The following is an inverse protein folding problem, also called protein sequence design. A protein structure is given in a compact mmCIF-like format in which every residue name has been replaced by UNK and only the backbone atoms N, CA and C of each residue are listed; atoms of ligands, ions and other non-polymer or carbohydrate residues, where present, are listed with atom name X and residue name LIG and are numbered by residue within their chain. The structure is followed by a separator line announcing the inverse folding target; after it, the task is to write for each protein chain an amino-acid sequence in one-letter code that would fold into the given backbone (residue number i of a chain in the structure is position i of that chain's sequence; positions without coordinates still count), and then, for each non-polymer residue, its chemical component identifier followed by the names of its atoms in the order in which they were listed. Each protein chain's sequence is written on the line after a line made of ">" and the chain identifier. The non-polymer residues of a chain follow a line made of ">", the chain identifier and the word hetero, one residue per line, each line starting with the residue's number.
data_IF_820427264815
#
_entry.id   IF_820427264815
#
_cell.length_a   1.000
_cell.length_b   1.000
_cell.length_c   1.000
_cell.angle_alpha   90.00
_cell.angle_beta   90.00
_cell.angle_gamma   90.00
#
_symmetry.space_group_name_H-M   'P 1'
#
loop_
_entity.id
_entity.type
_entity.pdbx_description
1 polymer ?
#
# COMPACT_ATOMS: atom_id res chain seq x y z
N UNK A 1 7.14 6.74 -4.98
CA UNK A 1 8.96 6.82 -4.61
C UNK A 1 9.26 6.51 -5.79
N UNK A 2 8.98 5.49 -6.86
CA UNK A 2 10.03 5.52 -7.66
C UNK A 2 10.95 6.72 -8.63
N UNK A 3 10.44 8.34 -8.43
CA UNK A 3 11.18 9.05 -8.70
C UNK A 3 12.18 9.64 -7.44
N UNK A 4 12.03 8.58 -6.53
CA UNK A 4 13.14 9.58 -5.46
C UNK A 4 14.47 8.80 -5.72
N UNK A 5 15.58 9.38 -5.88
CA UNK A 5 16.65 9.07 -5.94
C UNK A 5 17.38 8.15 -5.32
N UNK A 6 17.97 7.03 -5.71
CA UNK A 6 18.36 5.74 -5.05
C UNK A 6 17.37 4.71 -4.66
N UNK A 7 16.41 4.75 -5.23
CA UNK A 7 15.17 3.73 -5.03
C UNK A 7 14.68 3.28 -6.21
N UNK A 8 14.42 2.21 -6.87
CA UNK A 8 13.90 1.08 -7.80
C UNK A 8 12.67 0.18 -7.08
N UNK A 9 12.00 -0.07 -8.05
CA UNK A 9 10.73 -1.30 -8.01
C UNK A 9 12.17 -2.45 -8.24
N UNK A 10 11.55 -3.71 -7.08
CA UNK A 10 12.25 -4.71 -7.22
C UNK A 10 11.41 -5.54 -8.03
N UNK A 11 10.02 -5.65 -8.14
CA UNK A 11 9.31 -6.84 -8.73
C UNK A 11 8.45 -6.24 -9.81
N UNK A 12 8.99 -5.22 -10.48
CA UNK A 12 8.78 -4.95 -11.98
C UNK A 12 7.02 -4.77 -12.21
N UNK A 13 6.07 -5.84 -12.79
CA UNK A 13 4.51 -5.75 -12.55
C UNK A 13 3.85 -6.12 -11.74
N UNK A 14 4.71 -7.06 -11.02
CA UNK A 14 4.03 -7.49 -9.74
C UNK A 14 3.25 -7.00 -9.02
N UNK A 15 1.68 -6.83 -8.26
CA UNK A 15 1.19 -6.68 -7.97
C UNK A 15 0.83 -6.76 -6.33
N UNK A 16 1.87 -8.04 -5.97
CA UNK A 16 1.74 -8.78 -4.75
C UNK A 16 2.15 -8.43 -3.70
N UNK A 17 3.81 -6.81 -3.97
CA UNK A 17 4.48 -6.31 -2.45
C UNK A 17 4.64 -5.06 -2.91
N UNK A 18 5.13 -4.13 -2.35
CA UNK A 18 5.41 -2.82 -2.24
C UNK A 18 7.38 -3.32 -2.50
N UNK A 19 7.94 -4.18 -2.19
CA UNK A 19 9.32 -4.53 -2.37
C UNK A 19 10.10 -3.10 -2.96
N UNK A 20 11.31 -3.03 -2.67
CA UNK A 20 12.03 -1.66 -3.06
C UNK A 20 13.64 -2.25 -3.12
N UNK A 21 14.35 -1.53 -3.84
CA UNK A 21 16.22 -1.36 -3.88
C UNK A 21 16.00 -0.01 -3.49
N UNK A 22 16.50 0.35 -2.28
CA UNK A 22 17.31 1.04 -1.86
C UNK A 22 18.78 1.57 -1.93
N UNK A 23 19.07 1.97 -2.36
CA UNK A 23 20.82 2.35 -2.42
C UNK A 23 21.69 0.71 -3.27
N UNK A 24 20.88 0.24 -3.94
CA UNK A 24 21.50 -1.58 -4.70
C UNK A 24 20.91 -2.47 -3.74
N UNK A 25 20.28 -1.76 -2.09
CA UNK A 25 19.58 -2.95 -1.19
C UNK A 25 18.40 -2.98 -1.55
N UNK A 26 17.92 -4.66 -1.51
CA UNK A 26 16.61 -5.12 -1.50
C UNK A 26 16.13 -5.00 0.09
N UNK A 27 14.45 -4.27 0.07
CA UNK A 27 13.69 -4.22 1.01
C UNK A 27 12.70 -4.63 0.99
N UNK A 28 11.58 -5.55 1.59
CA UNK A 28 10.53 -5.78 1.93
C UNK A 28 10.29 -5.23 2.82
N UNK A 29 10.58 -5.37 4.18
CA UNK A 29 9.72 -4.56 5.35
C UNK A 29 9.33 -3.04 4.87
N UNK A 30 8.49 -2.99 5.43
CA UNK A 30 7.80 -1.54 5.06
C UNK A 30 7.50 -1.52 6.86
N UNK A 31 7.55 -0.04 7.29
CA UNK A 31 7.77 0.35 8.55
C UNK A 31 6.11 1.16 8.22
N UNK A 32 4.83 0.89 9.28
CA UNK A 32 3.52 1.95 9.32
C UNK A 32 3.74 2.11 10.60
N UNK A 33 3.39 3.82 10.98
CA UNK A 33 3.89 4.97 12.38
C UNK A 33 4.86 4.29 13.07
N UNK A 34 6.22 3.91 12.73
CA UNK A 34 7.62 3.51 13.06
C UNK A 34 6.93 1.89 13.71
N UNK A 35 6.18 1.08 13.43
CA UNK A 35 6.56 0.02 13.87
C UNK A 35 6.58 -0.60 12.10
N UNK A 36 7.05 -2.45 12.47
CA UNK A 36 7.32 -3.21 11.18
C UNK A 36 5.73 -3.28 10.70
N UNK A 37 5.14 -2.81 9.69
CA UNK A 37 4.01 -3.61 9.32
C UNK A 37 4.15 -4.87 7.85
N UNK A 38 4.57 -4.25 6.92
CA UNK A 38 4.76 -5.70 5.98
C UNK A 38 6.65 -6.51 6.23
N UNK A 39 6.93 -7.69 6.20
CA UNK A 39 7.99 -8.20 6.32
C UNK A 39 8.69 -8.93 5.49
N UNK A 40 7.77 -9.19 4.70
CA UNK A 40 7.74 -10.19 3.13
C UNK A 40 7.21 -9.95 2.13
N UNK A 41 7.70 -10.39 0.72
CA UNK A 41 7.08 -10.53 -0.59
C UNK A 41 5.17 -10.52 -0.85
N UNK A 42 4.79 -11.89 -0.07
CA UNK A 42 3.57 -12.28 0.63
C UNK A 42 2.34 -11.29 1.31
N UNK A 43 2.97 -10.22 2.31
CA UNK A 43 2.40 -9.19 3.28
C UNK A 43 1.68 -8.24 1.99
N UNK A 44 1.50 -8.82 1.11
CA UNK A 44 0.43 -7.80 -0.09
C UNK A 44 1.53 -6.27 0.05
N UNK A 45 0.48 -5.20 -0.83
CA UNK A 45 0.82 -3.72 -0.53
C UNK A 45 -0.45 -2.91 -0.27
N UNK A 46 0.99 -1.78 0.45
CA UNK A 46 0.04 -0.77 1.14
C UNK A 46 -0.80 -0.11 0.46
N UNK A 47 -2.16 0.66 1.30
CA UNK A 47 -3.04 1.37 0.73
C UNK A 47 -2.74 2.82 0.43
N UNK A 48 -2.16 3.61 -0.62
CA UNK A 48 -1.88 4.75 -0.35
C UNK A 48 -2.70 5.63 -0.12
N UNK A 49 -4.12 5.82 -0.44
CA UNK A 49 -4.98 6.58 -0.01
C UNK A 49 -5.10 7.16 1.22
N UNK A 50 -5.09 5.41 2.51
CA UNK A 50 -5.09 5.98 3.57
C UNK A 50 -3.47 6.24 4.52
N UNK A 51 -2.74 6.99 3.35
CA UNK A 51 -1.47 7.22 4.33
C UNK A 51 -1.62 8.82 3.86
N UNK A 52 -1.03 9.92 5.33
CA UNK A 52 -0.53 11.01 5.27
C UNK A 52 0.38 11.36 4.65
N UNK A 53 1.33 10.51 4.68
CA UNK A 53 2.91 10.55 4.00
C UNK A 53 3.77 9.38 3.97
N UNK A 54 4.61 9.41 3.23
CA UNK A 54 5.43 8.08 3.00
C UNK A 54 7.07 9.00 3.15
N UNK A 55 7.45 8.39 4.20
CA UNK A 55 8.95 8.88 4.35
C UNK A 55 10.32 7.80 4.06
N UNK A 56 10.64 8.51 3.31
CA UNK A 56 12.59 7.48 2.95
C UNK A 56 13.28 7.65 3.86
N UNK A 57 14.02 6.79 4.77
CA UNK A 57 15.44 7.40 5.68
C UNK A 57 16.40 6.70 4.74
N UNK A 58 17.12 7.12 4.50
CA UNK A 58 18.38 6.81 3.95
C UNK A 58 19.49 6.47 5.16
N UNK A 59 20.11 5.91 4.92
CA UNK A 59 21.19 5.44 5.49
C UNK A 59 21.50 4.35 6.88
N UNK A 60 21.83 5.29 8.33
CA UNK A 60 21.71 3.76 9.29
C UNK A 60 20.58 4.89 10.38
N UNK A 61 19.39 4.06 10.40
CA UNK A 61 18.26 4.31 10.94
C UNK A 61 18.13 2.69 11.86
N UNK A 62 18.83 2.20 12.64
CA UNK A 62 18.79 1.26 13.08
C UNK A 62 18.55 1.59 14.46
N UNK A 63 19.23 2.15 14.71
CA UNK A 63 18.51 3.26 16.23
C UNK A 63 17.72 3.24 16.80
N UNK A 64 16.28 3.67 15.31
CA UNK A 64 14.46 4.03 15.64
C UNK A 64 14.56 2.83 15.09
N UNK A 65 14.73 2.24 14.20
CA UNK A 65 14.09 1.11 13.33
C UNK A 65 14.70 -0.08 13.99
N UNK A 66 15.30 -0.65 14.32
CA UNK A 66 16.31 -2.10 14.81
C UNK A 66 16.96 -2.47 13.34
N UNK A 67 17.22 -3.78 13.52
CA UNK A 67 18.03 -4.73 12.16
C UNK A 67 16.82 -4.32 11.12
N UNK A 68 17.74 -3.15 10.19
CA UNK A 68 17.27 -3.24 8.73
C UNK A 68 17.72 -3.41 8.06
N UNK A 69 17.38 -2.83 6.43
CA UNK A 69 18.30 -2.53 5.45
C UNK A 69 19.55 -1.72 5.32
N UNK A 70 20.42 -1.97 5.10
CA UNK A 70 21.46 -0.66 5.05
C UNK A 70 21.57 0.65 3.88
N UNK A 71 20.37 -0.17 2.86
CA UNK A 71 19.89 0.86 1.75
C UNK A 71 19.28 2.20 2.43
N UNK A 72 18.19 1.60 3.59
CA UNK A 72 17.34 2.42 4.44
C UNK A 72 16.20 1.89 4.47
N UNK A 73 15.23 2.92 4.78
CA UNK A 73 13.94 2.82 5.78
C UNK A 73 12.56 3.07 4.63
N UNK A 74 11.46 2.64 4.61
CA UNK A 74 10.53 3.02 4.21
C UNK A 74 9.51 2.71 5.58
N UNK A 75 8.57 4.33 5.83
CA UNK A 75 8.10 4.61 7.01
C UNK A 75 7.01 5.55 6.42
N UNK A 76 5.86 4.50 6.21
CA UNK A 76 4.82 5.21 5.92
C UNK A 76 3.65 5.89 7.42
N UNK A 77 3.14 6.77 6.79
CA UNK A 77 2.09 7.65 8.51
C UNK A 77 0.89 7.66 8.12
N UNK A 78 0.09 6.45 8.76
CA UNK A 78 -1.34 6.28 8.54
C UNK A 78 -1.80 7.97 8.66
N UNK A 79 -3.24 8.20 7.74
CA UNK A 79 -3.85 9.62 8.21
C UNK A 79 -4.71 9.57 9.42
N UNK A 80 -4.48 10.10 10.80
CA UNK A 80 -4.87 10.61 11.42
C UNK A 80 -6.20 11.22 11.76
N UNK A 81 -6.68 11.46 13.12
CA UNK A 81 -7.85 12.60 13.11
C UNK A 81 -7.80 13.74 13.68
N UNK A 82 -8.53 14.79 12.71
CA UNK A 82 -8.33 16.10 12.79
C UNK A 82 -9.58 16.52 13.18
N UNK A 83 -9.62 17.93 14.05
CA UNK A 83 -10.92 18.56 14.16
C UNK A 83 -10.91 19.31 12.58
N UNK A 84 -10.38 19.26 12.20
CA UNK A 84 -11.04 20.21 10.70
C UNK A 84 -11.45 19.24 9.93
N UNK A 85 -12.62 19.98 9.36
CA UNK A 85 -13.42 18.78 8.88
C UNK A 85 -13.19 18.66 7.52
N UNK A 86 -13.00 17.49 7.24
CA UNK A 86 -12.71 17.21 5.64
C UNK A 86 -13.93 16.26 5.05
N UNK A 87 -14.09 16.60 4.25
CA UNK A 87 -15.04 15.91 3.38
C UNK A 87 -15.38 15.89 1.71
N UNK A 88 -14.42 14.89 1.49
CA UNK A 88 -13.60 14.36 0.57
C UNK A 88 -14.11 13.11 0.03
N UNK A 89 -14.86 13.13 -1.34
CA UNK A 89 -15.17 11.86 -2.20
C UNK A 89 -14.63 11.70 -3.54
N UNK A 90 -13.82 10.49 -3.88
CA UNK A 90 -13.16 10.58 -5.71
C UNK A 90 -14.35 9.83 -6.06
N UNK A 91 -14.31 9.79 -7.81
CA UNK A 91 -14.55 8.78 -7.99
C UNK A 91 -13.79 8.94 -9.54
N UNK A 92 -12.74 7.21 -9.71
CA UNK A 92 -12.49 7.16 -10.68
C UNK A 92 -12.56 6.28 -11.74
N UNK A 93 -12.50 7.03 -13.09
CA UNK A 93 -12.39 5.13 -14.15
C UNK A 93 -11.22 6.13 -14.98
N UNK A 94 -10.88 4.24 -15.40
CA UNK A 94 -9.84 4.60 -16.31
C UNK A 94 -9.13 3.21 -17.06
N UNK A 95 -8.30 2.92 -17.89
CA UNK A 95 -8.40 1.52 -18.08
C UNK A 95 -8.20 0.18 -17.75
N UNK A 96 -8.75 -0.66 -18.44
CA UNK A 96 -8.59 -2.09 -18.30
C UNK A 96 -9.69 -2.28 -16.91
N UNK A 97 -10.90 -1.12 -17.25
CA UNK A 97 -12.26 -1.74 -16.56
C UNK A 97 -11.98 -0.74 -15.41
N UNK A 98 -10.80 -0.31 -15.13
CA UNK A 98 -10.59 0.48 -13.64
C UNK A 98 -11.75 1.41 -13.42
N UNK A 99 -12.69 1.10 -12.06
CA UNK A 99 -13.50 1.96 -11.48
C UNK A 99 -13.56 1.80 -9.84
N UNK A 100 -13.21 3.10 -9.35
CA UNK A 100 -12.52 3.13 -8.08
C UNK A 100 -13.50 4.07 -7.37
N UNK A 101 -14.13 4.25 -6.09
CA UNK A 101 -14.74 5.13 -5.62
C UNK A 101 -13.86 5.18 -4.04
N UNK A 102 -13.52 5.95 -3.61
CA UNK A 102 -12.66 6.25 -1.98
C UNK A 102 -13.26 7.93 -1.70
N UNK A 103 -13.62 7.88 -0.50
CA UNK A 103 -13.96 8.56 0.93
C UNK A 103 -12.56 9.18 1.77
N UNK A 104 -12.84 10.59 2.14
CA UNK A 104 -12.25 10.67 3.32
C UNK A 104 -13.33 11.34 4.25
N UNK A 105 -13.26 11.21 5.48
CA UNK A 105 -14.44 12.31 6.23
C UNK A 105 -13.73 12.32 7.59
N UNK A 106 -13.22 13.70 7.93
CA UNK A 106 -12.80 13.81 9.23
C UNK A 106 -13.56 15.13 9.83
N UNK A 107 -13.31 15.01 11.33
CA UNK A 107 -13.89 16.34 11.88
C UNK A 107 -13.64 16.16 13.79
N UNK A 108 -14.59 17.21 14.19
CA UNK A 108 -14.56 17.02 15.68
C UNK A 108 -16.25 16.51 15.97
N UNK A 109 -16.18 15.80 16.98
CA UNK A 109 -17.32 14.89 17.55
C UNK A 109 -18.01 15.93 18.39
N UNK A 110 -17.07 17.04 19.31
CA UNK A 110 -17.41 17.28 20.38
C UNK A 110 -17.66 18.85 20.34
N UNK A 111 -17.90 20.26 20.62
CA UNK A 111 -17.92 21.43 20.67
C UNK A 111 -16.62 21.76 21.15
N UNK A 112 -15.58 21.48 22.14
CA UNK A 112 -14.68 21.62 22.60
C UNK A 112 -13.48 20.86 22.28
N UNK A 113 -13.66 20.37 20.88
CA UNK A 113 -12.74 19.39 20.01
C UNK A 113 -11.85 18.63 20.91
N UNK A 114 -12.32 18.06 21.67
CA UNK A 114 -11.35 16.54 22.59
C UNK A 114 -11.56 15.36 22.01
N UNK A 115 -12.86 15.43 21.04
CA UNK A 115 -13.04 14.00 20.18
C UNK A 115 -12.77 14.63 18.82
N UNK A 116 -11.90 13.55 18.29
CA UNK A 116 -11.91 13.75 16.81
C UNK A 116 -11.77 12.48 16.17
N UNK A 117 -12.48 12.31 14.65
CA UNK A 117 -12.29 11.24 13.83
C UNK A 117 -11.73 11.32 12.78
N UNK A 118 -11.20 10.01 11.65
CA UNK A 118 -11.02 10.15 10.68
C UNK A 118 -11.55 8.59 10.07
N UNK A 119 -12.02 8.84 8.76
CA UNK A 119 -13.05 7.90 8.26
C UNK A 119 -12.51 7.82 6.80
N UNK A 120 -11.35 6.52 6.42
CA UNK A 120 -11.03 6.35 5.28
C UNK A 120 -11.47 5.21 4.72
N UNK A 121 -11.94 5.12 3.21
CA UNK A 121 -12.25 4.12 2.96
C UNK A 121 -12.01 4.25 1.23
N UNK A 122 -12.00 2.82 0.62
CA UNK A 122 -11.63 2.52 -0.82
C UNK A 122 -12.64 1.66 -1.19
N UNK A 123 -12.70 1.55 -2.14
CA UNK A 123 -13.47 0.12 -3.04
C UNK A 123 -12.93 0.27 -4.38
N UNK A 124 -12.30 -0.73 -4.81
CA UNK A 124 -11.27 -1.03 -6.90
C UNK A 124 -11.81 -2.10 -7.11
N UNK A 125 -12.60 -1.97 -8.20
CA UNK A 125 -12.81 -3.20 -9.40
C UNK A 125 -11.86 -2.50 -10.37
N UNK A 126 -11.26 -3.56 -10.86
CA UNK A 126 -10.02 -3.31 -12.32
C UNK A 126 -9.00 -4.78 -12.54
N UNK A 127 -9.50 -4.82 -14.02
CA UNK A 127 -8.06 -5.41 -14.07
C UNK A 127 -6.92 -4.95 -14.43
N UNK A 128 -5.64 -5.98 -15.11
CA UNK A 128 -4.75 -4.65 -14.89
C UNK A 128 -4.13 -4.87 -16.23
N UNK A 129 -2.64 -4.76 -16.89
CA UNK A 129 -2.11 -4.77 -18.20
C UNK A 129 -1.92 -6.16 -18.54
N UNK A 130 -1.73 -6.52 -17.47
CA UNK A 130 -2.02 -8.59 -17.68
C UNK A 130 -2.53 -9.07 -17.56
N UNK A 131 -3.42 -10.18 -18.74
CA UNK A 131 -4.07 -10.54 -18.45
C UNK A 131 -4.74 -11.48 -17.91
N UNK A 132 -5.69 -11.76 -17.03
CA UNK A 132 -6.02 -12.84 -15.97
C UNK A 132 -5.61 -12.34 -14.91
N UNK A 133 -5.03 -11.30 -14.77
CA UNK A 133 -4.66 -10.37 -13.45
C UNK A 133 -5.52 -9.28 -12.67
N UNK A 134 -6.22 -9.34 -11.77
CA UNK A 134 -7.20 -8.37 -11.58
C UNK A 134 -6.45 -7.25 -9.97
N UNK A 135 -6.78 -6.07 -10.18
CA UNK A 135 -6.37 -5.14 -9.59
C UNK A 135 -7.39 -4.56 -8.56
N UNK A 136 -7.91 -5.56 -7.66
CA UNK A 136 -9.24 -5.30 -6.65
C UNK A 136 -8.78 -4.82 -5.52
N UNK A 137 -9.36 -4.10 -4.42
CA UNK A 137 -9.65 -3.88 -3.75
C UNK A 137 -10.61 -3.48 -2.92
N UNK A 138 -10.68 -3.49 -1.62
CA UNK A 138 -11.44 -2.80 -0.31
C UNK A 138 -10.13 -2.77 1.01
N UNK A 139 -10.66 -0.97 0.92
CA UNK A 139 -9.78 -0.21 2.25
C UNK A 139 -11.05 0.02 3.01
N UNK A 140 -10.98 0.05 4.20
CA UNK A 140 -11.40 0.70 5.31
C UNK A 140 -10.36 0.82 6.27
N UNK A 141 -10.45 2.04 6.74
CA UNK A 141 -9.50 2.74 8.23
C UNK A 141 -10.23 3.52 8.85
N UNK A 142 -11.22 3.21 9.99
CA UNK A 142 -11.72 4.24 10.67
C UNK A 142 -10.61 4.58 12.09
N UNK A 143 -10.96 5.90 12.73
CA UNK A 143 -9.97 6.24 13.66
C UNK A 143 -10.44 7.01 14.32
N UNK A 144 -9.89 7.15 15.78
CA UNK A 144 -10.80 7.89 16.71
C UNK A 144 -9.79 8.54 17.33
N UNK A 145 -9.18 9.88 18.00
CA UNK A 145 -9.02 10.40 18.77
C UNK A 145 -9.35 11.01 20.10
N UNK A 146 -9.36 11.01 21.61
CA UNK A 146 -9.43 11.67 22.79
C UNK A 146 -8.28 12.40 23.04
N UNK A 147 -8.64 13.77 23.31
CA UNK A 147 -7.81 14.73 23.92
C UNK A 147 -8.02 15.19 24.64
N UNK A 148 -8.32 15.06 25.65
CA UNK A 148 -9.24 15.72 27.36
C UNK A 148 -8.34 17.23 27.41
N UNK A 149 -6.73 17.26 27.76
CA UNK A 149 -6.08 18.54 27.24
C UNK A 149 -4.95 18.45 26.68
N UNK A 150 -3.94 19.65 26.76
CA UNK A 150 -2.91 19.43 26.26
C UNK A 150 -1.76 18.29 25.79
N UNK A 151 -1.55 18.05 27.23
CA UNK A 151 -0.47 17.07 27.84
C UNK A 151 -0.92 15.44 27.42
N UNK A 152 -2.25 15.07 27.43
CA UNK A 152 -2.69 14.02 27.28
C UNK A 152 -3.70 13.95 25.72
N UNK A 153 -3.37 12.22 25.46
CA UNK A 153 -4.19 11.84 23.75
C UNK A 153 -4.18 10.65 23.62
N UNK A 154 -5.33 9.99 22.76
CA UNK A 154 -4.93 8.68 22.91
C UNK A 154 -6.07 8.52 21.94
N UNK A 155 -5.39 7.88 20.50
CA UNK A 155 -5.19 7.93 19.50
C UNK A 155 -6.13 6.42 19.06
N UNK A 156 -6.74 5.84 18.58
CA UNK A 156 -7.06 4.66 18.06
C UNK A 156 -7.24 4.73 16.91
N UNK A 157 -6.14 3.35 15.93
CA UNK A 157 -6.45 3.50 14.67
C UNK A 157 -6.95 1.76 14.08
N UNK A 158 -7.84 1.69 13.42
CA UNK A 158 -7.81 0.07 12.96
C UNK A 158 -7.99 0.47 11.32
N UNK A 159 -7.54 -0.80 10.62
CA UNK A 159 -7.52 -1.04 9.06
C UNK A 159 -8.18 -2.51 8.87
N UNK A 160 -8.58 -2.52 7.45
CA UNK A 160 -9.19 -3.94 6.98
C UNK A 160 -9.16 -3.62 5.70
N UNK A 161 -8.34 -4.39 5.28
CA UNK A 161 -7.66 -4.03 3.64
C UNK A 161 -7.78 -5.88 3.10
N UNK A 162 -8.95 -5.76 1.91
CA UNK A 162 -9.09 -7.25 1.18
C UNK A 162 -8.45 -6.64 -0.49
N UNK A 163 -7.42 -7.87 -1.08
CA UNK A 163 -7.15 -7.34 -2.21
C UNK A 163 -7.47 -8.43 -2.90
N UNK A 164 -7.71 -8.33 -4.35
CA UNK A 164 -7.97 -9.93 -5.06
C UNK A 164 -6.51 -9.15 -6.57
N UNK A 165 -5.91 -10.04 -6.50
CA UNK A 165 -4.76 -10.52 -7.51
C UNK A 165 -4.40 -11.51 -7.84
N UNK A 166 -3.31 -11.93 -8.72
CA UNK A 166 -2.09 -12.87 -8.86
C UNK A 166 -1.02 -12.14 -9.10
N UNK A 167 0.11 -13.60 -8.50
CA UNK A 167 1.27 -13.31 -8.75
C UNK A 167 1.55 -13.44 -10.45
N UNK A 168 2.79 -12.66 -10.70
CA UNK A 168 2.70 -12.32 -11.94
C UNK A 168 4.54 -12.43 -11.92
N UNK A 169 4.53 -13.35 -12.66
CA UNK A 169 5.68 -14.05 -13.05
C UNK A 169 6.54 -13.21 -14.70
N UNK A 170 7.72 -13.37 -14.58
CA UNK A 170 8.63 -12.39 -15.54
C UNK A 170 8.60 -13.28 -16.82
N UNK A 171 8.48 -12.80 -17.79
CA UNK A 171 8.47 -13.54 -19.37
C UNK A 171 9.55 -14.48 -19.76
N UNK A 172 9.87 -15.75 -20.19
CA UNK A 172 10.52 -15.87 -20.40
C UNK A 172 11.64 -15.04 -21.59
N UNK A 173 13.37 -15.19 -21.66
CA UNK A 173 14.20 -14.42 -22.52
C UNK A 173 13.78 -14.71 -24.22
N UNK A 174 13.14 -16.33 -24.22
CA UNK A 174 12.68 -16.72 -25.96
C UNK A 174 11.66 -16.57 -25.82
N UNK A 175 11.24 -15.39 -26.73
CA UNK A 175 10.18 -15.52 -27.26
C UNK A 175 9.93 -13.72 -26.88
N UNK A 176 10.70 -12.88 -25.92
CA UNK A 176 11.06 -11.73 -25.77
C UNK A 176 11.98 -11.18 -26.23
N UNK A 177 13.19 -11.74 -25.42
CA UNK A 177 14.24 -10.56 -25.86
C UNK A 177 15.17 -11.82 -27.00
N UNK A 178 14.73 -12.74 -27.27
CA UNK A 178 15.41 -14.02 -27.77
C UNK A 178 14.59 -14.58 -28.77
N UNK A 179 14.81 -14.70 -30.43
CA UNK A 179 14.36 -15.35 -30.81
C UNK A 179 13.54 -17.06 -30.40
N UNK A 180 12.41 -16.87 -31.16
CA UNK A 180 11.75 -18.24 -30.81
C UNK A 180 10.77 -18.71 -31.93
N UNK A 181 10.80 -20.01 -32.10
CA UNK A 181 10.18 -20.95 -33.63
C UNK A 181 8.72 -20.81 -33.40
N UNK A 182 8.43 -20.87 -31.79
CA UNK A 182 6.53 -20.04 -32.09
C UNK A 182 6.29 -18.47 -31.75
N UNK A 183 7.46 -17.65 -32.42
CA UNK A 183 7.17 -16.62 -32.29
C UNK A 183 7.21 -15.66 -30.95
N UNK A 184 6.24 -14.60 -31.06
CA UNK A 184 7.05 -13.52 -30.07
C UNK A 184 5.73 -13.23 -28.93
N UNK A 185 6.27 -13.47 -27.61
CA UNK A 185 5.41 -13.44 -26.51
C UNK A 185 5.05 -12.26 -26.21
N UNK A 186 3.15 -12.13 -26.14
CA UNK A 186 2.79 -10.58 -26.12
C UNK A 186 2.95 -10.15 -24.98
N UNK A 187 3.44 -8.61 -24.29
CA UNK A 187 4.00 -8.19 -23.07
C UNK A 187 3.38 -8.05 -22.22
N UNK A 188 1.49 -8.70 -22.04
CA UNK A 188 0.42 -8.53 -21.29
C UNK A 188 0.25 -10.07 -21.02
N UNK A 189 0.99 -10.88 -21.66
CA UNK A 189 0.85 -12.40 -21.20
C UNK A 189 0.77 -12.97 -20.16
N UNK A 190 0.02 -13.69 -19.27
CA UNK A 190 0.05 -14.07 -17.62
C UNK A 190 0.88 -15.63 -18.32
N UNK A 191 1.67 -15.67 -17.66
CA UNK A 191 2.02 -17.02 -17.27
C UNK A 191 1.77 -17.75 -16.18
N UNK A 192 0.90 -18.47 -15.78
CA UNK A 192 0.35 -19.06 -15.14
C UNK A 192 -1.01 -19.71 -15.60
N UNK A 193 -1.81 -20.54 -14.61
CA UNK A 193 -2.96 -20.91 -14.87
C UNK A 193 -4.01 -20.41 -14.23
N UNK A 194 -4.85 -19.57 -15.45
CA UNK A 194 -5.97 -18.17 -15.46
C UNK A 194 -6.97 -19.20 -14.50
N UNK A 195 -7.41 -18.15 -13.17
CA UNK A 195 -8.25 -18.57 -12.70
C UNK A 195 -7.54 -19.61 -11.36
N UNK A 196 -6.90 -20.27 -11.58
CA UNK A 196 -6.33 -20.98 -10.02
C UNK A 196 -5.17 -20.16 -9.49
N UNK A 197 -4.30 -19.65 -10.36
CA UNK A 197 -3.06 -18.86 -9.79
C UNK A 197 -3.91 -17.51 -9.32
N UNK A 198 -3.99 -17.46 -7.87
CA UNK A 198 -4.32 -15.87 -7.05
C UNK A 198 -4.12 -15.78 -6.41
N UNK A 199 -3.98 -14.81 -5.98
CA UNK A 199 -3.25 -13.88 -4.23
C UNK A 199 -4.44 -13.06 -4.05
N UNK A 200 -4.93 -13.68 -3.12
CA UNK A 200 -6.35 -13.26 -2.54
C UNK A 200 -5.35 -12.90 -0.69
N UNK A 201 -5.50 -11.40 -0.52
CA UNK A 201 -4.90 -10.85 1.15
C UNK A 201 -6.14 -10.40 1.78
N UNK A 202 -6.22 -11.01 3.16
CA UNK A 202 -7.42 -10.41 4.11
C UNK A 202 -6.35 -9.64 4.89
N UNK A 203 -6.41 -8.88 5.07
CA UNK A 203 -5.29 -8.14 6.19
C UNK A 203 -6.25 -7.07 7.03
N UNK A 204 -6.11 -6.96 8.28
CA UNK A 204 -6.48 -6.43 9.84
C UNK A 204 -5.43 -5.91 10.71
N UNK A 205 -5.84 -4.78 10.76
CA UNK A 205 -5.08 -4.15 12.21
C UNK A 205 -5.62 -3.20 13.01
N UNK A 206 -5.21 -3.19 14.09
CA UNK A 206 -5.19 -2.24 15.18
C UNK A 206 -4.34 -1.83 15.98
N UNK A 207 -4.10 -0.87 16.21
CA UNK A 207 -3.37 -0.12 16.83
C UNK A 207 -3.88 1.25 17.67
N UNK A 208 -2.69 2.00 18.97
CA UNK A 208 -2.95 2.89 19.32
C UNK A 208 -1.53 3.78 19.39
N UNK A 209 -1.81 5.00 19.59
CA UNK A 209 -0.58 5.78 20.54
C UNK A 209 -1.57 6.59 21.39
N UNK A 210 -0.72 6.51 22.74
CA UNK A 210 -1.05 7.58 23.58
C UNK A 210 0.47 8.44 24.03
#
# INVERSE_FOLDING_TARGET
>A
LGYAAGVTRAEGLDRTSDSLYLRGFRTTGMYRDGSLFTANIYDGRQEPYGLERIELLKGASSVIFGSVSPGGVVNTVSKRPTTEKIRELNIDAGSFGRRQVSGDFAGALDDEGKWSYRMVALKRDSDSFIDHVPDDRTYIAPSLKWQPDANTSLTLLAEVQKDRTAYVYGLPAYGTLLPNINGQIPRNRFIGEAGRDKFDLDRYSIGYLF
#
